data_IF_673036279536
#
_entry.id   IF_673036279536
#
_cell.length_a   1.000
_cell.length_b   1.000
_cell.length_c   1.000
_cell.angle_alpha   90.00
_cell.angle_beta   90.00
_cell.angle_gamma   90.00
#
_symmetry.space_group_name_H-M   'P 1'
#
loop_
_entity.id
_entity.type
_entity.pdbx_description
1 polymer ?
#
# COMPACT_ATOMS: atom_id res chain seq x y z
N UNK A 1 -4.13 0.51 1.89
CA UNK A 1 -4.07 1.15 3.96
C UNK A 1 -4.80 2.12 3.83
N UNK A 2 -5.22 2.70 4.71
CA UNK A 2 -6.00 3.74 4.75
C UNK A 2 -5.39 4.88 5.57
N UNK A 3 -5.14 6.34 5.16
CA UNK A 3 -4.56 7.31 5.79
C UNK A 3 -5.05 7.97 5.79
N UNK A 4 -4.95 8.53 7.30
CA UNK A 4 -5.47 9.99 7.90
C UNK A 4 -4.41 10.56 7.87
N UNK A 5 -4.83 12.20 7.53
CA UNK A 5 -3.83 13.67 7.91
C UNK A 5 -4.99 14.59 8.94
N UNK A 6 -5.24 14.83 9.84
CA UNK A 6 -5.57 15.98 10.48
C UNK A 6 -4.85 17.30 10.57
N UNK A 7 -4.93 17.99 9.54
CA UNK A 7 -4.14 19.81 9.95
C UNK A 7 -4.54 20.57 10.87
N UNK A 8 -4.18 20.73 11.87
CA UNK A 8 -4.69 21.22 12.88
C UNK A 8 -3.60 22.87 13.16
N UNK A 9 -3.70 23.93 13.23
CA UNK A 9 -3.13 24.87 13.56
C UNK A 9 -3.85 26.09 14.36
N UNK A 10 -5.15 25.53 15.19
CA UNK A 10 -5.59 26.67 16.04
C UNK A 10 -6.07 26.20 17.34
N UNK A 11 -5.10 26.59 18.63
CA UNK A 11 -4.93 26.62 19.87
C UNK A 11 -6.47 26.83 20.27
N UNK A 12 -6.83 25.79 21.34
CA UNK A 12 -8.36 25.79 21.93
C UNK A 12 -8.94 26.80 22.27
N UNK A 13 -10.22 27.09 21.35
CA UNK A 13 -11.56 27.52 21.70
C UNK A 13 -12.54 27.99 20.44
N UNK A 14 -12.71 27.00 20.33
CA UNK A 14 -14.19 26.70 19.14
C UNK A 14 -13.81 26.90 17.28
N UNK A 15 -14.39 25.80 16.62
CA UNK A 15 -14.88 24.60 17.16
C UNK A 15 -13.82 23.22 17.10
N UNK A 16 -13.72 22.42 17.38
CA UNK A 16 -13.20 20.98 17.84
C UNK A 16 -13.69 19.77 17.20
N UNK A 17 -12.66 18.97 15.92
CA UNK A 17 -13.42 18.47 15.40
C UNK A 17 -12.10 17.21 15.84
N UNK A 18 -12.69 15.86 16.44
CA UNK A 18 -11.98 14.72 16.68
C UNK A 18 -12.28 13.73 16.32
N UNK A 19 -11.31 12.95 15.46
CA UNK A 19 -11.47 11.35 14.78
C UNK A 19 -10.88 10.20 15.37
N UNK A 20 -12.03 9.38 15.75
CA UNK A 20 -11.52 8.31 16.06
C UNK A 20 -11.46 7.27 15.43
N UNK A 21 -10.73 6.04 15.20
CA UNK A 21 -10.96 5.28 14.50
C UNK A 21 -10.68 3.93 15.36
N UNK A 22 -11.33 2.87 15.07
CA UNK A 22 -11.47 1.68 16.25
C UNK A 22 -11.67 0.51 15.47
N UNK A 23 -10.89 -0.63 16.02
CA UNK A 23 -10.45 -2.02 15.61
C UNK A 23 -12.53 -2.88 15.66
N UNK A 24 -13.41 -2.10 16.05
CA UNK A 24 -14.20 -2.68 16.47
C UNK A 24 -15.46 -1.89 16.69
N UNK A 25 -16.74 -2.44 16.42
CA UNK A 25 -17.97 -1.91 16.26
C UNK A 25 -18.98 -1.47 17.15
N UNK A 26 -18.11 -1.98 18.29
CA UNK A 26 -19.48 -1.28 19.69
C UNK A 26 -19.17 0.29 20.02
N UNK A 27 -20.53 0.79 19.89
CA UNK A 27 -19.89 1.89 20.61
C UNK A 27 -20.04 2.21 21.76
N UNK A 28 -20.33 1.28 22.73
CA UNK A 28 -19.91 1.34 23.89
C UNK A 28 -18.67 1.06 24.64
N UNK A 29 -17.66 0.78 24.27
CA UNK A 29 -16.45 0.47 24.62
C UNK A 29 -14.97 1.39 23.76
N UNK A 30 -15.61 2.95 23.92
CA UNK A 30 -14.63 3.88 23.61
C UNK A 30 -13.49 3.89 24.67
N UNK A 31 -12.85 2.63 24.86
CA UNK A 31 -11.57 2.10 25.65
C UNK A 31 -10.43 2.05 25.31
N UNK A 32 -9.27 1.44 25.42
CA UNK A 32 -8.20 1.61 25.13
C UNK A 32 -7.18 0.94 23.92
N UNK A 33 -8.69 0.88 23.09
CA UNK A 33 -8.04 0.43 21.50
C UNK A 33 -8.49 1.54 20.40
N UNK A 34 -8.59 2.51 20.55
CA UNK A 34 -9.06 4.09 20.09
C UNK A 34 -8.51 4.61 20.01
N UNK A 35 -7.89 5.75 18.81
CA UNK A 35 -6.76 6.93 18.84
C UNK A 35 -7.42 7.74 19.03
N UNK A 36 -7.17 8.88 18.92
CA UNK A 36 -7.82 10.46 19.60
C UNK A 36 -6.29 11.40 18.67
N UNK A 37 -7.77 11.90 17.69
CA UNK A 37 -6.59 12.87 17.06
C UNK A 37 -7.34 14.22 17.24
N UNK A 38 -6.84 15.10 18.33
CA UNK A 38 -7.81 15.81 19.27
C UNK A 38 -6.75 17.16 19.48
N UNK A 39 -6.76 18.44 19.55
CA UNK A 39 -6.13 19.41 20.50
C UNK A 39 -6.53 19.62 22.04
N UNK A 40 -6.00 20.52 22.26
CA UNK A 40 -6.17 20.80 23.82
C UNK A 40 -8.10 21.47 23.79
N UNK A 41 -8.70 19.51 23.94
CA UNK A 41 -9.77 19.96 24.32
C UNK A 41 -10.53 18.25 24.64
N UNK A 42 -9.54 17.40 24.13
CA UNK A 42 -9.38 15.94 24.44
C UNK A 42 -9.68 15.69 25.87
N UNK A 43 -10.95 14.74 26.04
CA UNK A 43 -10.57 14.24 27.18
C UNK A 43 -9.42 13.08 27.95
N UNK A 44 -8.87 13.41 28.73
CA UNK A 44 -7.65 12.63 29.39
C UNK A 44 -7.57 11.27 29.28
N UNK A 45 -8.50 10.66 28.30
CA UNK A 45 -8.60 9.47 29.41
C UNK A 45 -8.30 8.31 27.82
N UNK A 46 -7.60 9.05 26.55
CA UNK A 46 -7.36 8.13 25.01
C UNK A 46 -5.99 8.94 24.81
N UNK A 47 -5.09 7.40 24.20
CA UNK A 47 -4.17 8.25 23.70
C UNK A 47 -3.75 8.78 22.51
N UNK A 48 -3.16 10.33 22.18
CA UNK A 48 -3.31 11.35 21.19
C UNK A 48 -1.84 10.69 20.44
N UNK A 49 -2.28 10.83 18.83
CA UNK A 49 -1.20 10.86 17.94
C UNK A 49 -0.94 11.27 17.01
N UNK A 50 0.00 11.90 16.56
CA UNK A 50 0.07 13.03 15.77
C UNK A 50 1.01 11.99 14.39
N UNK A 51 0.47 12.82 13.43
CA UNK A 51 1.14 12.10 11.58
C UNK A 51 0.30 11.35 11.27
N UNK A 52 0.11 10.36 10.03
CA UNK A 52 -0.59 9.87 9.52
C UNK A 52 -0.14 8.71 10.00
N UNK A 53 -1.27 8.09 10.34
CA UNK A 53 -1.78 6.46 11.43
C UNK A 53 -2.05 5.50 9.88
N UNK A 54 -1.43 4.31 10.03
CA UNK A 54 -1.40 3.43 9.12
C UNK A 54 -2.08 1.86 9.70
N UNK A 55 -3.47 1.95 9.04
CA UNK A 55 -4.46 0.89 9.68
C UNK A 55 -4.18 -0.44 9.07
N UNK A 56 -4.04 -1.80 9.22
CA UNK A 56 -4.19 -2.69 8.50
C UNK A 56 -5.53 -3.08 8.03
N UNK A 57 -4.76 -3.92 6.76
CA UNK A 57 -6.13 -4.18 5.85
C UNK A 57 -7.56 -4.55 6.85
N UNK A 58 -9.12 -4.47 6.43
CA UNK A 58 -10.15 -4.73 7.23
C UNK A 58 -10.82 -3.62 7.26
N UNK A 59 -12.17 -4.23 7.90
CA UNK A 59 -13.43 -3.29 7.86
C UNK A 59 -12.80 -2.25 9.41
N UNK A 60 -12.82 -0.88 9.27
CA UNK A 60 -12.89 0.30 10.27
C UNK A 60 -14.22 0.55 10.48
N UNK A 61 -13.95 1.47 12.00
CA UNK A 61 -14.91 2.40 12.18
C UNK A 61 -14.63 3.49 12.38
N UNK A 62 -15.19 4.87 12.12
CA UNK A 62 -15.07 6.25 12.56
C UNK A 62 -16.17 6.85 13.40
N UNK A 63 -15.45 7.28 14.06
CA UNK A 63 -16.48 8.62 14.67
C UNK A 63 -15.62 9.65 14.66
N UNK A 64 -16.34 10.60 14.18
CA UNK A 64 -16.01 12.26 13.92
C UNK A 64 -16.61 12.64 15.50
N UNK A 65 -16.28 13.32 16.10
CA UNK A 65 -16.98 14.22 17.44
C UNK A 65 -17.05 15.50 16.60
N UNK A 66 -18.03 16.65 16.75
CA UNK A 66 -17.80 17.91 16.57
C UNK A 66 -18.19 18.32 17.81
N UNK A 67 -17.47 19.46 18.23
CA UNK A 67 -17.85 20.38 19.68
C UNK A 67 -17.62 21.69 18.99
N UNK A 68 -18.90 22.27 18.86
CA UNK A 68 -19.32 23.72 18.60
C UNK A 68 -20.01 24.45 20.42
N UNK A 69 -19.38 25.04 20.82
CA UNK A 69 -19.76 25.89 22.30
C UNK A 69 -21.01 27.01 21.71
N UNK A 70 -21.09 27.22 20.64
CA UNK A 70 -21.60 28.49 19.80
C UNK A 70 -23.15 28.00 19.16
N UNK A 71 -24.39 28.30 20.59
CA UNK A 71 -25.69 27.73 20.19
C UNK A 71 -25.82 29.00 18.80
N UNK A 72 -26.32 28.36 17.70
CA UNK A 72 -27.25 29.05 16.61
C UNK A 72 -26.60 28.71 15.26
N UNK A 73 -25.07 28.41 15.24
CA UNK A 73 -24.98 28.44 13.73
C UNK A 73 -24.47 26.62 13.63
N UNK A 74 -24.77 25.89 12.80
CA UNK A 74 -24.26 24.61 12.45
C UNK A 74 -23.07 24.60 11.09
N UNK A 75 -21.97 25.22 11.37
CA UNK A 75 -21.03 24.74 10.33
C UNK A 75 -21.44 23.31 9.60
N UNK A 76 -20.96 23.70 8.38
CA UNK A 76 -21.00 22.39 7.50
C UNK A 76 -19.60 21.78 7.77
N UNK A 77 -19.59 20.46 8.38
CA UNK A 77 -18.08 19.86 8.62
C UNK A 77 -17.90 19.09 7.37
N UNK A 78 -16.72 18.88 6.81
CA UNK A 78 -16.48 17.45 5.81
C UNK A 78 -15.59 16.41 6.24
N UNK A 79 -15.54 16.01 6.22
CA UNK A 79 -14.10 14.97 6.76
C UNK A 79 -13.65 14.35 5.37
N UNK A 80 -12.51 14.28 5.08
CA UNK A 80 -12.21 13.47 4.24
C UNK A 80 -11.44 12.48 4.00
N UNK A 81 -11.98 10.98 3.78
CA UNK A 81 -11.30 9.84 3.96
C UNK A 81 -10.58 9.57 2.81
N UNK A 82 -9.30 9.48 2.44
CA UNK A 82 -8.66 9.36 0.79
C UNK A 82 -8.55 8.07 1.38
N UNK A 83 -8.72 7.07 0.48
CA UNK A 83 -8.44 5.57 0.78
C UNK A 83 -7.82 5.32 -0.87
N UNK A 84 -6.55 4.86 -0.78
CA UNK A 84 -5.95 4.37 -1.91
C UNK A 84 -6.73 3.36 -3.02
N UNK A 85 -7.06 3.79 -3.99
CA UNK A 85 -7.99 2.81 -4.96
C UNK A 85 -7.15 1.37 -4.84
N UNK A 86 -7.42 0.01 -4.85
CA UNK A 86 -6.92 -1.13 -5.15
C UNK A 86 -6.02 -0.93 -6.56
N UNK A 87 -4.93 -1.90 -6.73
CA UNK A 87 -4.51 -2.21 -7.74
C UNK A 87 -4.75 -3.43 -8.05
N UNK A 88 -4.34 -4.07 -9.40
CA UNK A 88 -4.16 -5.01 -9.29
C UNK A 88 -2.60 -5.55 -10.17
N UNK A 89 -1.83 -6.77 -9.57
CA UNK A 89 -0.81 -6.84 -10.59
C UNK A 89 -0.73 -8.48 -11.09
N UNK A 90 -0.39 -9.09 -11.56
CA UNK A 90 -0.35 -10.07 -12.73
C UNK A 90 1.26 -10.08 -13.26
N UNK A 91 2.05 -11.47 -13.08
CA UNK A 91 3.14 -11.52 -13.59
C UNK A 91 3.24 -12.61 -15.14
N UNK A 92 3.83 -12.98 -15.65
CA UNK A 92 4.05 -13.79 -16.58
C UNK A 92 5.99 -13.68 -17.19
N UNK A 93 6.59 -14.63 -17.19
CA UNK A 93 7.37 -15.10 -16.74
C UNK A 93 7.92 -15.17 -19.26
N UNK A 94 9.19 -14.88 -19.24
CA UNK A 94 9.31 -15.70 -20.24
C UNK A 94 10.48 -15.86 -20.60
N UNK A 95 11.09 -16.86 -20.90
CA UNK A 95 10.14 -17.95 -21.21
C UNK A 95 10.35 -18.87 -19.95
N UNK A 96 9.23 -19.98 -19.78
CA UNK A 96 8.79 -20.90 -18.37
C UNK A 96 9.61 -21.63 -18.30
N UNK A 97 10.26 -22.19 -19.49
CA UNK A 97 11.73 -23.04 -19.46
C UNK A 97 12.67 -22.58 -20.18
N UNK A 98 14.08 -23.21 -19.76
CA UNK A 98 15.49 -22.32 -20.83
C UNK A 98 16.42 -23.65 -19.95
N UNK A 99 17.37 -23.49 -20.68
CA UNK A 99 18.49 -24.07 -20.79
C UNK A 99 19.54 -23.30 -19.95
N UNK A 100 20.79 -23.80 -19.78
CA UNK A 100 21.50 -23.03 -18.94
C UNK A 100 22.66 -22.04 -19.67
N UNK A 101 22.37 -20.45 -19.44
CA UNK A 101 22.87 -19.53 -20.19
C UNK A 101 22.12 -18.99 -21.46
N UNK A 102 20.17 -19.24 -21.21
CA UNK A 102 19.57 -18.31 -21.64
C UNK A 102 19.09 -17.15 -20.60
N UNK A 103 18.47 -16.12 -21.41
CA UNK A 103 17.94 -15.25 -20.86
C UNK A 103 16.55 -15.07 -20.36
N UNK A 104 16.09 -15.01 -19.54
CA UNK A 104 15.19 -15.20 -18.39
C UNK A 104 14.63 -13.40 -18.64
N UNK A 105 13.33 -13.26 -18.73
CA UNK A 105 12.82 -11.82 -18.80
C UNK A 105 11.01 -12.10 -17.74
N UNK A 106 10.90 -11.36 -17.94
CA UNK A 106 9.39 -11.23 -17.33
C UNK A 106 8.35 -10.09 -17.64
N UNK A 107 7.41 -9.89 -17.25
CA UNK A 107 6.15 -9.47 -17.74
C UNK A 107 5.19 -8.95 -16.96
N UNK A 108 5.12 -7.60 -16.28
CA UNK A 108 4.15 -7.62 -14.90
C UNK A 108 2.96 -6.59 -16.08
N UNK A 109 1.40 -7.21 -15.80
CA UNK A 109 0.45 -6.34 -16.19
C UNK A 109 0.06 -5.66 -15.05
N UNK A 110 -0.18 -4.36 -14.82
CA UNK A 110 -0.59 -3.53 -13.57
C UNK A 110 -2.75 -3.04 -14.20
N UNK A 111 -3.04 -3.75 -13.67
CA UNK A 111 -4.51 -2.88 -13.09
C UNK A 111 -5.65 -2.47 -12.34
N UNK A 112 -6.43 -2.58 -12.52
CA UNK A 112 -7.34 -1.49 -11.31
C UNK A 112 -7.21 0.03 -11.17
N UNK A 113 -7.26 0.07 -9.91
CA UNK A 113 -6.65 1.24 -9.17
C UNK A 113 -7.79 2.59 -9.48
N UNK A 114 -7.61 3.57 -9.33
CA UNK A 114 -8.11 5.30 -10.42
C UNK A 114 -6.98 6.08 -10.53
N UNK A 115 -7.52 6.84 -11.35
CA UNK A 115 -6.95 7.61 -12.65
C UNK A 115 -5.67 7.10 -13.40
N UNK A 116 -4.84 7.77 -13.65
CA UNK A 116 -3.48 7.47 -14.21
C UNK A 116 -2.67 6.74 -12.78
N UNK A 117 -2.25 5.65 -12.91
CA UNK A 117 -1.54 5.06 -12.44
C UNK A 117 0.02 5.32 -12.80
N UNK A 118 1.01 5.71 -11.29
CA UNK A 118 2.43 6.49 -11.42
C UNK A 118 2.77 5.88 -10.69
N UNK A 119 3.97 5.96 -10.51
CA UNK A 119 5.80 5.34 -9.61
C UNK A 119 6.09 4.48 -10.53
N UNK A 120 6.81 3.06 -10.30
CA UNK A 120 7.55 2.16 -10.39
C UNK A 120 6.91 0.71 -10.63
N UNK A 121 7.30 -0.01 -11.56
CA UNK A 121 6.96 -1.87 -11.12
C UNK A 121 8.98 -2.15 -11.24
N UNK A 122 9.35 -2.51 -9.85
CA UNK A 122 10.91 -3.51 -9.73
C UNK A 122 10.46 -4.75 -10.16
N UNK A 123 11.15 -5.18 -11.00
CA UNK A 123 11.35 -6.50 -11.23
C UNK A 123 11.96 -7.22 -10.55
N UNK A 124 12.46 -8.44 -10.30
CA UNK A 124 13.40 -9.13 -8.78
C UNK A 124 13.52 -10.60 -9.08
N UNK A 125 14.34 -11.06 -9.76
CA UNK A 125 14.83 -12.72 -9.91
C UNK A 125 15.74 -13.21 -9.37
N UNK A 126 15.28 -13.81 -8.48
CA UNK A 126 16.00 -14.92 -7.58
C UNK A 126 16.34 -16.08 -8.10
N UNK A 127 17.86 -16.46 -7.15
CA UNK A 127 18.11 -17.99 -7.89
C UNK A 127 17.74 -19.14 -7.57
N UNK A 128 18.00 -20.20 -7.68
CA UNK A 128 17.21 -21.54 -7.60
C UNK A 128 17.27 -22.17 -5.76
N UNK A 129 18.41 -21.34 -5.39
CA UNK A 129 18.80 -21.56 -3.75
C UNK A 129 17.74 -20.36 -3.42
N UNK A 130 16.79 -19.39 -3.52
CA UNK A 130 16.31 -18.67 -2.74
C UNK A 130 14.70 -18.79 -2.85
N UNK A 131 13.95 -19.56 -2.46
CA UNK A 131 12.96 -20.23 -2.48
C UNK A 131 11.76 -19.25 -2.07
N UNK A 132 12.34 -18.08 -1.12
CA UNK A 132 10.94 -17.51 -0.66
C UNK A 132 11.61 -15.83 -0.84
N UNK A 133 12.43 -15.93 -2.24
CA UNK A 133 12.64 -14.34 -2.18
C UNK A 133 13.02 -13.50 -1.63
N UNK A 134 13.54 -13.75 -0.60
CA UNK A 134 13.98 -12.52 0.96
C UNK A 134 15.40 -12.57 0.94
N UNK A 135 16.69 -13.22 -0.01
CA UNK A 135 17.64 -12.79 -0.01
C UNK A 135 18.17 -11.94 -1.20
N UNK A 136 19.54 -11.58 -2.06
CA UNK A 136 19.29 -10.81 -2.49
C UNK A 136 19.34 -11.07 -3.71
N UNK A 137 18.57 -10.54 -4.89
CA UNK A 137 18.32 -10.88 -6.00
C UNK A 137 19.78 -11.15 -6.90
N UNK A 138 19.32 -12.25 -7.76
CA UNK A 138 20.34 -12.01 -9.42
C UNK A 138 20.42 -10.96 -10.01
N UNK A 139 19.24 -10.31 -10.05
CA UNK A 139 18.77 -9.36 -11.60
C UNK A 139 17.55 -8.41 -10.51
N UNK A 140 17.86 -7.33 -10.24
CA UNK A 140 16.96 -6.12 -10.58
C UNK A 140 16.84 -5.08 -11.49
N UNK A 141 14.96 -4.88 -12.52
CA UNK A 141 15.18 -3.52 -13.11
C UNK A 141 13.66 -3.30 -12.50
N UNK A 142 13.85 -1.99 -12.54
CA UNK A 142 12.80 -1.27 -12.10
C UNK A 142 12.28 -0.17 -13.78
N UNK A 143 10.85 -0.33 -13.69
CA UNK A 143 10.50 0.44 -15.03
C UNK A 143 9.30 1.53 -14.20
N UNK A 144 9.22 2.65 -15.18
CA UNK A 144 8.23 3.92 -15.03
C UNK A 144 6.79 3.28 -15.55
N UNK A 145 6.01 3.46 -14.53
CA UNK A 145 4.78 3.27 -14.61
C UNK A 145 3.89 4.75 -15.38
N UNK A 146 3.17 4.82 -16.64
CA UNK A 146 2.50 5.53 -16.97
C UNK A 146 1.09 5.25 -17.33
N UNK A 147 0.21 4.34 -16.64
CA UNK A 147 -0.61 3.90 -16.60
C UNK A 147 -1.08 2.43 -16.46
N UNK A 148 -2.04 1.88 -16.27
CA UNK A 148 -2.36 0.76 -16.36
C UNK A 148 -1.95 0.02 -17.63
N UNK A 149 -1.37 -1.01 -18.06
CA UNK A 149 -1.13 -1.48 -18.82
C UNK A 149 0.08 -2.61 -18.39
N UNK A 150 0.78 -3.21 -19.97
CA UNK A 150 2.21 -4.60 -19.36
C UNK A 150 3.30 -3.90 -19.33
N UNK A 151 4.31 -3.84 -18.53
CA UNK A 151 5.18 -3.34 -18.01
C UNK A 151 6.47 -5.01 -18.53
N UNK A 152 7.47 -5.03 -19.17
CA UNK A 152 8.53 -6.43 -19.35
C UNK A 152 9.29 -5.63 -19.03
N UNK A 153 10.63 -6.68 -19.13
CA UNK A 153 11.98 -6.46 -18.42
C UNK A 153 12.80 -6.26 -19.54
N UNK A 154 13.82 -5.63 -19.85
CA UNK A 154 14.64 -6.03 -21.05
C UNK A 154 16.11 -5.35 -20.76
N UNK A 155 17.57 -5.59 -20.99
CA UNK A 155 17.18 -6.91 -21.89
C UNK A 155 16.72 -8.63 -21.19
N UNK A 156 16.46 -8.36 -19.71
CA UNK A 156 16.64 -9.57 -18.80
C UNK A 156 17.85 -10.38 -18.44
N UNK A 157 18.20 -11.49 -17.64
CA UNK A 157 19.09 -11.81 -17.22
C UNK A 157 19.57 -13.13 -17.41
N UNK A 158 20.73 -13.55 -17.77
CA UNK A 158 21.27 -14.73 -18.77
C UNK A 158 21.39 -15.78 -17.08
N UNK A 159 20.54 -16.89 -17.30
CA UNK A 159 20.97 -17.95 -16.12
C UNK A 159 22.24 -18.05 -15.87
N UNK A 160 22.55 -18.30 -14.97
CA UNK A 160 23.61 -19.41 -14.65
C UNK A 160 23.86 -20.58 -14.15
N UNK A 161 22.59 -21.12 -13.54
CA UNK A 161 22.73 -22.65 -13.23
C UNK A 161 21.44 -23.23 -13.01
N UNK A 162 21.31 -24.45 -13.33
CA UNK A 162 19.82 -25.38 -13.47
C UNK A 162 19.27 -25.19 -11.83
N UNK A 163 17.87 -25.33 -12.33
CA UNK A 163 16.52 -25.37 -10.87
C UNK A 163 15.84 -24.06 -11.54
N UNK A 164 15.34 -23.98 -9.92
CA UNK A 164 13.74 -23.16 -10.68
C UNK A 164 14.31 -21.47 -10.12
N UNK A 165 14.06 -20.71 -10.91
CA UNK A 165 14.34 -19.39 -10.82
C UNK A 165 13.01 -18.36 -10.69
N UNK A 166 12.94 -17.48 -9.62
CA UNK A 166 11.65 -16.96 -9.35
C UNK A 166 11.32 -15.64 -9.92
N UNK A 167 10.01 -15.31 -10.38
CA UNK A 167 10.65 -13.66 -10.43
C UNK A 167 9.50 -13.35 -9.54
N UNK A 168 9.53 -11.82 -9.21
CA UNK A 168 8.96 -11.06 -8.00
C UNK A 168 8.63 -9.17 -8.84
N UNK A 169 7.70 -9.37 -8.91
CA UNK A 169 7.22 -7.76 -9.62
C UNK A 169 6.50 -6.89 -8.24
N UNK A 170 7.02 -5.62 -8.58
CA UNK A 170 6.65 -5.17 -7.06
C UNK A 170 5.88 -3.49 -7.87
N UNK A 171 4.46 -3.10 -7.80
CA UNK A 171 4.49 -2.15 -7.99
C UNK A 171 4.48 -1.51 -6.83
N UNK A 172 4.98 0.27 -6.80
CA UNK A 172 5.05 0.77 -5.83
C UNK A 172 3.80 1.60 -5.11
N UNK A 173 2.87 2.00 -5.83
CA UNK A 173 2.03 2.60 -5.44
C UNK A 173 2.06 3.85 -6.32
N UNK A 174 1.40 4.83 -5.83
CA UNK A 174 1.06 6.20 -6.16
C UNK A 174 0.32 7.14 -5.16
N UNK A 175 -0.21 8.23 -4.86
CA UNK A 175 -1.20 9.02 -4.22
C UNK A 175 -2.01 8.75 -4.21
N UNK A 176 -2.64 7.93 -5.23
CA UNK A 176 -3.94 7.78 -5.33
C UNK A 176 -4.21 6.25 -5.28
N UNK A 177 -3.25 5.45 -5.65
CA UNK A 177 -3.62 3.64 -5.76
C UNK A 177 -2.70 3.43 -5.28
N UNK A 178 -2.43 1.96 -4.79
CA UNK A 178 -1.99 1.12 -3.57
C UNK A 178 -1.02 0.74 -4.34
N UNK A 179 0.62 0.05 -3.27
CA UNK A 179 1.14 -0.79 -4.20
C UNK A 179 0.52 -2.13 -4.07
N UNK A 180 1.20 -2.85 -4.81
CA UNK A 180 1.25 -4.25 -5.22
C UNK A 180 2.17 -5.27 -5.03
N UNK A 181 2.55 -6.27 -4.78
CA UNK A 181 3.47 -7.07 -4.98
C UNK A 181 2.94 -8.72 -5.40
N UNK A 182 3.44 -9.34 -6.33
CA UNK A 182 3.41 -10.75 -6.52
C UNK A 182 4.27 -11.61 -5.93
N UNK A 183 3.45 -12.73 -5.41
CA UNK A 183 4.04 -13.63 -4.69
C UNK A 183 5.26 -14.10 -5.23
N UNK A 184 6.47 -14.58 -4.55
CA UNK A 184 7.90 -15.32 -4.72
C UNK A 184 7.46 -16.34 -6.24
N UNK A 185 6.58 -17.29 -5.90
CA UNK A 185 6.85 -18.58 -6.56
C UNK A 185 5.62 -18.23 -7.68
N UNK A 186 4.87 -17.14 -7.97
CA UNK A 186 3.52 -16.68 -8.89
C UNK A 186 4.38 -17.99 -9.99
N UNK A 187 5.00 -17.83 -10.59
CA UNK A 187 5.80 -17.73 -11.80
C UNK A 187 7.40 -18.29 -12.06
N UNK A 188 7.26 -19.86 -11.89
CA UNK A 188 8.69 -20.38 -11.68
C UNK A 188 9.22 -20.65 -12.87
N UNK A 189 10.44 -20.37 -13.52
CA UNK A 189 11.00 -20.57 -14.49
C UNK A 189 12.08 -21.71 -14.25
N UNK A 190 11.66 -23.24 -15.01
CA UNK A 190 12.66 -24.01 -15.05
C UNK A 190 13.97 -23.96 -15.91
N UNK A 191 15.16 -24.06 -15.39
CA UNK A 191 16.48 -24.10 -16.25
C UNK A 191 17.29 -25.42 -15.95
N UNK A 192 17.43 -26.06 -17.13
CA UNK A 192 17.86 -27.14 -17.56
C UNK A 192 19.32 -27.34 -17.42
#
# INVERSE_FOLDING_TARGET
>A
MLNFKVDWTGGALVPDVDIYACSDSTVANFGTACFEDGGAGATASKPQATGDHQYPAGTHWFVAEIFDSTSGVSPNYFVTINAKAVTTLSTSANPTTAVVGDTLNDSATLGGGTGVLSGTITFRLFTPSQATCAGTPAYTQTVNVTGAGTYTTSPGFKSTAAGTWRWRATYSGDAKNQGRSTTCSAEPVTVS
#
